data_IF_493221862357
#
_entry.id   IF_493221862357
#
_cell.length_a   1.000
_cell.length_b   1.000
_cell.length_c   1.000
_cell.angle_alpha   90.00
_cell.angle_beta   90.00
_cell.angle_gamma   90.00
#
_symmetry.space_group_name_H-M   'P 1'
#
loop_
_entity.id
_entity.type
_entity.pdbx_description
1 polymer ?
#
# COMPACT_ATOMS: atom_id res chain seq x y z
N UNK A 1 -13.18 -2.29 10.81
CA UNK A 1 -12.53 -2.15 9.20
C UNK A 1 -12.88 -0.97 8.27
N UNK A 2 -11.29 -0.85 7.43
CA UNK A 2 -11.27 0.43 7.16
C UNK A 2 -11.70 0.39 5.84
N UNK A 3 -11.60 1.43 5.15
CA UNK A 3 -12.23 1.71 3.75
C UNK A 3 -11.15 2.84 2.54
N UNK A 4 -10.85 2.06 1.53
CA UNK A 4 -9.74 2.67 0.87
C UNK A 4 -10.19 3.00 -0.60
N UNK A 5 -10.37 3.81 -0.89
CA UNK A 5 -10.80 4.53 -2.61
C UNK A 5 -9.59 4.75 -2.83
N UNK A 6 -9.80 3.97 -4.06
CA UNK A 6 -8.32 3.71 -4.94
C UNK A 6 -9.15 4.74 -6.43
N UNK A 7 -8.33 5.36 -7.17
CA UNK A 7 -8.48 6.11 -8.44
C UNK A 7 -7.64 5.51 -9.32
N UNK A 8 -7.55 4.76 -10.64
CA UNK A 8 -7.03 4.82 -11.42
C UNK A 8 -6.19 5.17 -12.10
N UNK A 9 -7.12 6.62 -12.10
CA UNK A 9 -6.29 7.98 -13.02
C UNK A 9 -4.88 8.90 -11.82
N UNK A 10 -5.18 8.09 -10.69
CA UNK A 10 -4.07 8.58 -9.85
C UNK A 10 -2.87 7.93 -10.25
N UNK A 11 -2.68 6.71 -10.81
CA UNK A 11 -1.34 5.56 -10.95
C UNK A 11 -0.60 6.54 -12.00
N UNK A 12 0.80 6.45 -11.57
CA UNK A 12 1.98 6.78 -12.98
C UNK A 12 1.81 5.53 -13.80
N UNK A 13 1.95 6.23 -15.46
CA UNK A 13 1.88 5.75 -16.66
C UNK A 13 2.27 4.31 -16.89
N UNK A 14 2.95 4.30 -16.29
CA UNK A 14 4.27 2.40 -16.31
C UNK A 14 3.56 1.71 -15.98
N UNK A 15 2.85 2.17 -14.11
CA UNK A 15 2.29 1.44 -13.42
C UNK A 15 0.94 0.82 -13.73
N UNK A 16 0.02 1.48 -14.71
CA UNK A 16 -0.62 1.08 -15.60
C UNK A 16 -0.90 0.21 -16.63
N UNK A 17 -0.02 0.65 -17.39
CA UNK A 17 0.95 -0.31 -18.32
C UNK A 17 1.12 -1.44 -17.75
N UNK A 18 1.66 -1.82 -16.96
CA UNK A 18 2.25 -3.60 -15.88
C UNK A 18 0.44 -3.83 -15.31
N UNK A 19 -0.01 -3.45 -15.29
CA UNK A 19 -1.39 -3.75 -14.54
C UNK A 19 -2.21 -4.35 -15.98
N UNK A 20 -2.12 -3.36 -17.34
CA UNK A 20 -2.75 -3.59 -18.41
C UNK A 20 -1.98 -4.88 -19.00
N UNK A 21 -0.64 -5.56 -19.04
CA UNK A 21 0.18 -6.46 -19.23
C UNK A 21 -0.71 -7.91 -18.57
N UNK A 22 -0.12 -7.69 -17.12
CA UNK A 22 -0.68 -8.40 -16.16
C UNK A 22 -2.36 -9.21 -16.49
N UNK A 23 -3.07 -8.12 -16.66
CA UNK A 23 -4.14 -8.30 -17.04
C UNK A 23 -4.93 -9.46 -18.56
N UNK A 24 -4.02 -8.98 -19.19
CA UNK A 24 -4.19 -9.29 -20.81
C UNK A 24 -3.56 -11.19 -20.44
N UNK A 25 -2.75 -11.78 -20.06
CA UNK A 25 -2.20 -12.92 -19.34
C UNK A 25 -2.86 -13.45 -18.35
N UNK A 26 -3.72 -13.15 -17.61
CA UNK A 26 -3.89 -14.03 -16.63
C UNK A 26 -5.45 -14.56 -17.10
N UNK A 27 -5.57 -15.74 -16.98
CA UNK A 27 -6.75 -16.57 -17.10
C UNK A 27 -7.97 -16.47 -16.12
N UNK A 28 -9.46 -16.35 -16.40
CA UNK A 28 -10.16 -15.81 -16.08
C UNK A 28 -10.51 -15.87 -14.57
N UNK A 29 -10.08 -14.89 -13.93
CA UNK A 29 -10.36 -14.34 -12.61
C UNK A 29 -11.77 -14.57 -11.36
N UNK A 30 -11.63 -15.40 -10.32
CA UNK A 30 -12.66 -15.02 -9.52
C UNK A 30 -12.72 -13.69 -9.36
N UNK A 31 -14.16 -13.38 -9.52
CA UNK A 31 -14.77 -11.73 -9.26
C UNK A 31 -13.91 -11.18 -7.83
N UNK A 32 -13.70 -10.14 -7.87
CA UNK A 32 -13.31 -10.17 -6.46
C UNK A 32 -11.77 -10.23 -6.57
N UNK A 33 -11.02 -11.36 -6.70
CA UNK A 33 -10.15 -11.69 -6.04
C UNK A 33 -8.35 -10.51 -6.22
N UNK A 34 -8.92 -9.80 -7.17
CA UNK A 34 -7.68 -8.34 -6.57
C UNK A 34 -7.88 -7.84 -5.78
N UNK A 35 -9.40 -7.54 -5.62
CA UNK A 35 -9.97 -6.88 -4.37
C UNK A 35 -9.59 -7.31 -2.74
N UNK A 36 -9.65 -8.56 -2.30
CA UNK A 36 -9.46 -9.45 -1.60
C UNK A 36 -7.93 -9.60 -1.12
N UNK A 37 -6.65 -9.82 -2.43
CA UNK A 37 -5.32 -9.73 -2.29
C UNK A 37 -5.10 -7.74 -1.71
N UNK A 38 -5.78 -7.70 -2.33
CA UNK A 38 -5.62 -5.41 -1.94
C UNK A 38 -5.35 -5.73 -0.38
N UNK A 39 -6.69 -6.05 0.10
CA UNK A 39 -7.52 -5.94 1.41
C UNK A 39 -6.49 -6.86 2.27
N UNK A 40 -5.68 -7.51 2.13
CA UNK A 40 -4.44 -8.24 2.54
C UNK A 40 -3.24 -7.84 2.98
N UNK A 41 -2.73 -6.68 1.35
CA UNK A 41 -1.53 -5.58 1.49
C UNK A 41 -2.12 -4.53 2.40
N UNK A 42 -2.65 -4.25 2.31
CA UNK A 42 -3.50 -2.68 3.25
C UNK A 42 -3.36 -3.00 4.91
N UNK A 43 -3.80 -4.54 4.97
CA UNK A 43 -3.92 -4.64 6.61
C UNK A 43 -2.37 -5.21 6.92
N UNK A 44 -1.54 -5.80 6.03
CA UNK A 44 0.20 -5.41 6.30
C UNK A 44 0.79 -4.47 6.57
N UNK A 45 0.09 -3.15 5.50
CA UNK A 45 0.17 -1.96 5.95
C UNK A 45 0.03 -1.25 7.09
N UNK A 46 -1.32 -1.76 7.68
CA UNK A 46 -1.74 -1.11 8.95
C UNK A 46 -0.80 -1.44 9.66
N UNK A 47 -0.64 -2.88 10.05
CA UNK A 47 0.41 -3.29 11.25
C UNK A 47 1.52 -2.33 11.23
N UNK A 48 2.47 -2.64 10.08
CA UNK A 48 3.03 -1.38 9.59
C UNK A 48 3.28 0.04 10.71
N UNK A 49 1.95 0.70 10.06
CA UNK A 49 1.32 2.00 10.18
C UNK A 49 1.65 1.90 12.23
N UNK A 50 0.73 0.92 12.40
CA UNK A 50 0.66 0.40 14.08
C UNK A 50 2.32 0.56 14.67
N UNK A 51 3.02 -0.46 14.16
CA UNK A 51 4.18 -0.45 14.76
C UNK A 51 5.53 0.92 14.61
N UNK A 52 5.03 2.24 13.35
CA UNK A 52 5.76 3.10 13.36
C UNK A 52 5.22 3.79 14.23
N UNK A 53 4.18 4.08 14.51
CA UNK A 53 3.72 4.82 15.66
C UNK A 53 4.24 4.08 16.99
N UNK A 54 3.63 2.74 17.24
CA UNK A 54 4.94 2.78 18.85
C UNK A 54 6.10 3.14 19.06
N UNK A 55 7.02 2.89 17.68
CA UNK A 55 8.15 3.12 17.98
C UNK A 55 8.35 4.57 17.81
N UNK A 56 7.51 5.55 17.34
CA UNK A 56 7.67 6.82 17.35
C UNK A 56 7.35 7.40 19.07
N UNK A 57 6.53 6.98 19.24
CA UNK A 57 6.05 7.18 20.94
C UNK A 57 6.62 7.10 21.80
N UNK A 58 8.26 7.92 22.09
CA UNK A 58 8.53 7.97 23.34
C UNK A 58 9.48 6.95 23.55
N UNK A 59 10.77 7.09 24.50
CA UNK A 59 11.41 7.67 25.22
C UNK A 59 12.30 8.28 24.75
N UNK A 60 12.98 9.38 24.84
CA UNK A 60 14.49 10.12 25.38
C UNK A 60 15.32 9.42 25.98
N UNK A 61 16.17 8.54 25.19
CA UNK A 61 17.07 7.84 26.68
C UNK A 61 18.19 8.36 26.95
N UNK A 62 17.88 9.42 28.56
CA UNK A 62 18.59 9.60 28.99
C UNK A 62 19.57 8.86 29.97
N UNK A 63 20.61 8.65 29.07
CA UNK A 63 21.74 7.27 29.37
C UNK A 63 22.52 8.56 30.85
N UNK A 64 22.15 9.64 31.59
CA UNK A 64 22.95 10.19 32.71
C UNK A 64 23.62 11.34 31.93
N UNK A 65 24.35 12.15 32.67
CA UNK A 65 24.83 13.42 31.96
C UNK A 65 26.62 13.38 31.89
N UNK A 66 27.16 11.77 31.68
CA UNK A 66 27.73 12.44 31.25
C UNK A 66 28.25 12.27 29.71
N UNK A 67 29.47 13.29 29.19
CA UNK A 67 29.66 13.72 27.43
C UNK A 67 28.95 11.68 26.83
N UNK A 68 30.11 10.78 27.42
CA UNK A 68 29.36 9.41 26.37
C UNK A 68 28.49 9.24 26.74
N UNK A 69 27.07 9.56 27.85
CA UNK A 69 26.16 9.10 27.99
C UNK A 69 25.13 10.16 26.68
N UNK A 70 24.78 11.22 26.71
CA UNK A 70 25.00 11.90 25.62
C UNK A 70 24.91 11.86 23.96
N UNK A 71 26.27 10.94 24.22
CA UNK A 71 26.99 10.40 22.51
C UNK A 71 26.23 9.49 21.99
N UNK A 72 26.06 8.55 23.36
CA UNK A 72 24.62 7.23 22.78
C UNK A 72 23.71 7.71 22.92
N UNK A 73 22.50 8.43 23.77
CA UNK A 73 21.98 8.51 23.74
C UNK A 73 21.42 9.39 21.90
N UNK A 74 22.41 10.01 21.80
CA UNK A 74 22.49 10.31 19.90
C UNK A 74 22.52 9.34 19.16
N UNK A 75 23.46 8.79 19.24
CA UNK A 75 23.76 7.66 18.19
C UNK A 75 22.08 6.20 18.38
N UNK A 76 21.71 6.14 19.17
CA UNK A 76 20.55 5.60 19.72
C UNK A 76 19.31 6.13 18.85
N UNK A 77 18.96 7.60 19.07
CA UNK A 77 18.03 8.05 18.39
C UNK A 77 18.01 7.86 16.39
N UNK A 78 19.13 8.30 16.23
CA UNK A 78 19.50 8.18 14.84
C UNK A 78 19.17 7.06 13.95
N UNK A 79 19.87 5.63 14.94
CA UNK A 79 19.20 4.10 14.59
C UNK A 79 17.86 3.86 14.71
N UNK A 80 17.31 4.76 15.29
CA UNK A 80 15.63 5.02 15.59
C UNK A 80 15.11 5.84 14.36
N UNK A 81 15.20 7.09 14.17
CA UNK A 81 14.90 7.33 12.81
C UNK A 81 15.19 7.01 11.67
N UNK A 82 16.26 6.13 11.64
CA UNK A 82 16.40 5.22 10.21
C UNK A 82 15.65 3.93 10.09
N UNK A 83 15.60 2.77 11.03
CA UNK A 83 14.27 2.48 11.54
C UNK A 83 13.20 2.91 11.02
N UNK A 84 12.27 3.77 11.68
CA UNK A 84 11.30 4.13 11.30
C UNK A 84 11.33 4.44 9.62
N UNK A 85 12.30 4.79 9.05
CA UNK A 85 12.02 5.25 7.52
C UNK A 85 12.18 4.22 6.59
N UNK A 86 12.92 2.97 7.15
CA UNK A 86 12.96 1.94 6.91
C UNK A 86 11.43 1.39 6.62
N UNK A 87 10.48 1.22 8.49
CA UNK A 87 9.13 0.91 8.11
C UNK A 87 8.45 1.65 6.98
N UNK A 88 8.45 2.71 6.88
CA UNK A 88 7.74 3.80 5.62
C UNK A 88 8.22 3.52 4.89
N UNK A 89 9.64 2.66 4.39
CA UNK A 89 9.27 2.34 2.66
C UNK A 89 8.72 0.66 2.78
N UNK A 90 8.43 0.32 3.69
CA UNK A 90 7.57 -1.23 3.45
C UNK A 90 6.20 -1.04 3.42
N UNK A 91 5.62 0.48 4.46
CA UNK A 91 4.28 0.23 4.39
C UNK A 91 4.09 0.87 2.81
N UNK A 92 4.61 1.76 2.24
CA UNK A 92 4.58 2.11 1.26
C UNK A 92 4.43 1.42 -0.11
N UNK A 93 5.25 0.58 0.39
CA UNK A 93 5.56 -0.81 -1.07
C UNK A 93 3.87 -2.27 -0.74
N UNK A 94 3.59 -1.86 0.62
CA UNK A 94 2.28 -2.84 0.48
C UNK A 94 1.42 -2.09 0.30
N UNK A 95 1.20 -0.97 0.31
CA UNK A 95 0.26 0.12 -0.59
C UNK A 95 0.27 -0.46 -2.29
N UNK A 96 1.45 0.11 -2.60
CA UNK A 96 1.58 -0.48 -3.71
C UNK A 96 1.76 -1.11 -4.84
N UNK A 97 1.75 -2.35 -3.62
CA UNK A 97 1.03 -3.62 -4.27
C UNK A 97 -0.63 -3.87 -4.22
N UNK A 98 -1.13 -3.00 -3.21
CA UNK A 98 -2.62 -3.00 -3.10
C UNK A 98 -2.89 -2.35 -4.08
N UNK A 99 -2.88 -1.10 -4.86
CA UNK A 99 -2.96 -0.27 -6.28
C UNK A 99 -2.96 -1.09 -7.13
N UNK A 100 -1.80 -1.89 -7.02
CA UNK A 100 -1.49 -2.50 -8.46
C UNK A 100 -2.43 -3.86 -8.66
N UNK A 101 -3.00 -4.35 -7.59
CA UNK A 101 -3.80 -5.50 -7.77
C UNK A 101 -5.33 -4.77 -7.82
N UNK A 102 -5.47 -3.70 -7.30
CA UNK A 102 -6.90 -3.22 -8.00
C UNK A 102 -7.04 -2.72 -9.52
N UNK A 103 -6.19 -2.42 -9.66
CA UNK A 103 -5.89 -1.68 -11.20
C UNK A 103 -5.96 -2.89 -12.08
N UNK A 104 -5.29 -4.03 -11.80
CA UNK A 104 -5.72 -4.93 -12.50
C UNK A 104 -6.80 -6.14 -12.66
N UNK A 105 -7.87 -5.96 -11.34
CA UNK A 105 -9.02 -5.87 -11.79
C UNK A 105 -9.66 -5.00 -12.56
N UNK A 106 -9.39 -3.62 -12.47
CA UNK A 106 -10.30 -2.58 -12.80
C UNK A 106 -10.03 -2.94 -14.08
N UNK A 107 -8.86 -3.11 -14.92
CA UNK A 107 -8.75 -3.49 -16.44
C UNK A 107 -9.39 -4.37 -16.96
N UNK A 108 -9.44 -5.59 -16.23
CA UNK A 108 -9.84 -6.70 -16.41
C UNK A 108 -11.23 -6.50 -16.97
N UNK A 109 -11.96 -6.14 -16.06
CA UNK A 109 -13.45 -5.55 -15.83
C UNK A 109 -13.43 -5.07 -17.09
N UNK A 110 -12.76 -3.90 -17.28
CA UNK A 110 -13.46 -3.07 -18.20
C UNK A 110 -13.10 -3.67 -19.75
N UNK A 111 -12.21 -4.81 -19.79
CA UNK A 111 -11.65 -5.56 -21.34
C UNK A 111 -12.80 -6.54 -21.42
N UNK A 112 -13.46 -7.17 -19.96
CA UNK A 112 -14.40 -7.89 -20.11
C UNK A 112 -16.06 -7.01 -20.77
N UNK A 113 -16.17 -6.48 -19.90
CA UNK A 113 -17.18 -5.06 -20.54
C UNK A 113 -17.48 -4.61 -21.65
N UNK A 114 -16.39 -4.28 -22.49
CA UNK A 114 -16.20 -3.69 -23.58
C UNK A 114 -16.40 -4.81 -24.98
N UNK A 115 -16.37 -6.06 -24.32
CA UNK A 115 -15.94 -7.40 -25.17
C UNK A 115 -17.50 -7.72 -25.29
N UNK A 116 -18.11 -7.74 -23.98
CA UNK A 116 -19.59 -8.39 -23.59
C UNK A 116 -20.64 -6.98 -23.99
N UNK A 117 -20.31 -5.80 -24.20
CA UNK A 117 -21.65 -4.97 -24.68
C UNK A 117 -22.01 -4.15 -23.51
N UNK A 118 -21.81 -4.43 -22.76
CA UNK A 118 -22.51 -3.70 -21.04
C UNK A 118 -21.90 -2.36 -20.34
N UNK A 119 -22.65 -1.26 -20.77
CA UNK A 119 -22.44 -0.38 -19.84
C UNK A 119 -21.97 -0.37 -18.86
N UNK A 120 -20.40 0.05 -18.18
CA UNK A 120 -20.12 0.06 -16.78
C UNK A 120 -20.38 0.95 -15.58
N UNK A 121 -20.90 0.66 -14.71
CA UNK A 121 -21.24 1.41 -13.44
C UNK A 121 -20.01 2.32 -12.90
N UNK A 122 -19.24 1.67 -13.03
CA UNK A 122 -17.16 2.58 -12.85
C UNK A 122 -16.91 3.78 -13.84
N UNK A 123 -17.83 4.11 -14.92
CA UNK A 123 -17.34 4.74 -15.79
C UNK A 123 -16.22 5.80 -15.04
N UNK A 124 -16.24 6.07 -13.85
CA UNK A 124 -15.46 7.34 -13.14
C UNK A 124 -13.73 7.30 -13.07
N UNK A 125 -13.79 5.49 -12.81
CA UNK A 125 -12.60 4.94 -12.60
C UNK A 125 -12.08 4.64 -11.25
N UNK A 126 -12.80 4.51 -10.04
CA UNK A 126 -12.62 4.71 -8.57
C UNK A 126 -13.42 3.44 -8.45
N UNK A 127 -12.45 2.88 -7.42
CA UNK A 127 -12.94 1.02 -6.78
C UNK A 127 -12.84 1.51 -5.06
N UNK A 128 -13.59 1.04 -4.20
CA UNK A 128 -13.47 0.91 -2.46
C UNK A 128 -13.19 -0.51 -2.69
N UNK A 129 -12.23 -0.48 -1.47
CA UNK A 129 -12.11 -1.90 -0.38
C UNK A 129 -12.54 -1.57 0.19
N UNK A 130 -13.39 -2.95 1.12
CA UNK A 130 -13.14 -2.88 2.74
C UNK A 130 -11.95 -4.04 2.88
N UNK A 131 -11.32 -3.56 4.40
CA UNK A 131 -10.75 -4.35 4.89
C UNK A 131 -10.47 -4.20 6.84
#
# INVERSE_FOLDING_TARGET
>A
MGEYKFDINGMSQDARQEAAEAARTTLKFKDGYGMELAGDMLRARDLVETQISAVSRDQQLALGDLPSGHAAAQHYAEQRAAAVDALKKISAHYKSHADHFIATEMLYRNTEERNAGRINPYKDGTATVSY
#
